data_IF_384576467170
#
_entry.id   IF_384576467170
#
_cell.length_a   1.000
_cell.length_b   1.000
_cell.length_c   1.000
_cell.angle_alpha   90.00
_cell.angle_beta   90.00
_cell.angle_gamma   90.00
#
_symmetry.space_group_name_H-M   'P 1'
#
loop_
_entity.id
_entity.type
_entity.pdbx_description
1 polymer ?
#
# COMPACT_ATOMS: atom_id res chain seq x y z
N UNK A 1 31.84 -70.88 5.85
CA UNK A 1 30.54 -71.33 4.16
C UNK A 1 29.65 -70.64 4.84
N UNK A 2 28.73 -69.39 4.25
CA UNK A 2 28.12 -68.38 4.84
C UNK A 2 26.44 -69.29 4.88
N UNK A 3 25.75 -69.04 6.34
CA UNK A 3 24.63 -69.40 6.57
C UNK A 3 23.59 -67.86 6.35
N UNK A 4 22.60 -68.69 5.71
CA UNK A 4 21.46 -67.65 5.17
C UNK A 4 20.64 -67.56 6.16
N UNK A 5 19.91 -66.53 6.04
CA UNK A 5 18.58 -65.30 7.00
C UNK A 5 18.58 -64.53 6.20
N UNK A 6 17.34 -64.20 5.60
CA UNK A 6 16.77 -62.95 4.73
C UNK A 6 16.59 -62.04 6.16
N UNK A 7 16.25 -61.26 5.65
CA UNK A 7 15.45 -59.81 7.39
C UNK A 7 14.63 -59.02 6.18
N UNK A 8 13.09 -59.14 6.43
CA UNK A 8 12.65 -58.17 5.62
C UNK A 8 12.78 -56.91 5.85
N UNK A 9 12.74 -56.23 5.02
CA UNK A 9 12.71 -54.54 5.03
C UNK A 9 11.31 -54.13 5.12
N UNK A 10 11.07 -53.60 5.99
CA UNK A 10 9.45 -53.03 6.84
C UNK A 10 10.02 -51.78 5.70
N UNK A 11 8.61 -51.71 4.98
CA UNK A 11 8.14 -50.14 4.15
C UNK A 11 8.59 -48.90 5.39
N UNK A 12 9.42 -47.72 5.04
CA UNK A 12 9.07 -46.64 5.79
C UNK A 12 8.10 -45.94 5.65
N UNK A 13 7.26 -45.93 6.10
CA UNK A 13 6.31 -45.07 6.23
C UNK A 13 7.06 -43.66 5.50
N UNK A 14 6.77 -43.47 4.18
CA UNK A 14 6.80 -42.05 3.94
C UNK A 14 6.26 -40.96 4.75
N UNK A 15 6.17 -40.22 5.49
CA UNK A 15 5.61 -39.33 6.06
C UNK A 15 5.20 -37.93 5.21
N UNK A 16 3.78 -38.22 5.49
CA UNK A 16 3.49 -37.38 4.47
C UNK A 16 3.72 -35.91 4.43
N UNK A 17 4.67 -34.79 3.68
CA UNK A 17 4.69 -33.82 4.40
C UNK A 17 3.77 -32.74 4.74
N UNK A 18 3.99 -32.47 5.93
CA UNK A 18 2.87 -31.55 6.64
C UNK A 18 3.55 -30.37 5.75
N UNK A 19 1.75 -29.88 5.25
CA UNK A 19 1.50 -28.72 4.48
C UNK A 19 1.96 -27.08 5.04
N UNK A 20 2.64 -25.96 4.46
CA UNK A 20 3.33 -25.15 5.28
C UNK A 20 1.85 -24.29 5.42
N UNK A 21 2.05 -23.12 5.85
CA UNK A 21 0.78 -22.83 6.81
C UNK A 21 -0.31 -22.62 5.95
N UNK A 22 -0.25 -21.69 4.85
CA UNK A 22 -0.94 -21.66 3.92
C UNK A 22 -1.46 -23.36 3.34
N UNK A 23 -1.18 -24.42 3.33
CA UNK A 23 -1.84 -25.71 3.11
C UNK A 23 -2.64 -26.13 4.05
N UNK A 24 -1.90 -25.94 5.51
CA UNK A 24 -2.80 -26.40 6.91
C UNK A 24 -4.14 -25.63 6.20
N UNK A 25 -4.28 -23.78 6.17
CA UNK A 25 -5.20 -23.30 6.17
C UNK A 25 -6.28 -23.61 5.09
N UNK A 26 -5.32 -24.43 3.34
CA UNK A 26 -6.73 -24.76 2.68
C UNK A 26 -7.26 -26.15 2.87
N UNK A 27 -6.84 -26.80 3.86
CA UNK A 27 -7.07 -28.27 3.85
C UNK A 27 -8.63 -27.87 5.03
N UNK A 28 -8.03 -26.94 6.31
CA UNK A 28 -9.37 -26.72 7.27
C UNK A 28 -10.45 -25.85 6.77
N UNK A 29 -10.15 -24.95 5.36
CA UNK A 29 -11.27 -24.23 4.77
C UNK A 29 -11.53 -25.30 3.55
N UNK A 30 -11.44 -26.20 3.16
CA UNK A 30 -11.97 -27.49 2.39
C UNK A 30 -12.91 -28.16 3.01
N UNK A 31 -12.41 -28.64 4.31
CA UNK A 31 -13.09 -29.44 5.00
C UNK A 31 -14.50 -28.62 5.61
N UNK A 32 -14.15 -27.63 6.09
CA UNK A 32 -14.93 -26.31 6.67
C UNK A 32 -16.58 -26.35 5.44
N UNK A 33 -16.07 -25.82 4.22
CA UNK A 33 -17.20 -25.34 3.29
C UNK A 33 -17.73 -26.74 2.84
N UNK A 34 -17.16 -28.20 2.87
CA UNK A 34 -17.33 -29.51 2.70
C UNK A 34 -18.48 -29.97 3.36
N UNK A 35 -18.23 -29.86 4.50
CA UNK A 35 -18.56 -30.26 6.06
C UNK A 35 -20.22 -30.02 6.46
N UNK A 36 -20.92 -30.81 6.08
CA UNK A 36 -22.17 -30.55 6.80
C UNK A 36 -22.65 -29.40 7.48
N UNK A 37 -23.68 -28.84 8.07
CA UNK A 37 -24.43 -27.56 8.04
C UNK A 37 -23.94 -27.89 9.87
N UNK A 38 -24.15 -29.03 10.48
CA UNK A 38 -23.95 -29.62 12.14
C UNK A 38 -22.87 -29.66 12.24
N UNK A 39 -22.22 -29.96 11.26
CA UNK A 39 -20.13 -30.05 11.61
C UNK A 39 -19.13 -28.87 11.63
N UNK A 40 -20.08 -27.59 10.82
CA UNK A 40 -19.58 -26.75 10.88
C UNK A 40 -18.66 -25.69 12.13
N UNK A 41 -19.56 -25.68 12.89
CA UNK A 41 -19.28 -25.27 14.06
C UNK A 41 -18.24 -25.57 14.73
N UNK A 42 -18.01 -27.25 15.08
CA UNK A 42 -17.12 -27.86 15.29
C UNK A 42 -15.74 -27.48 14.57
N UNK A 43 -15.53 -27.30 13.57
CA UNK A 43 -14.94 -27.01 12.29
C UNK A 43 -13.87 -25.55 12.86
N UNK A 44 -15.28 -24.41 13.28
CA UNK A 44 -14.79 -23.46 13.37
C UNK A 44 -15.37 -22.54 14.48
N UNK A 45 -14.93 -23.72 15.99
CA UNK A 45 -15.69 -22.42 16.68
C UNK A 45 -15.44 -21.14 17.36
N UNK A 46 -14.36 -20.76 17.06
CA UNK A 46 -13.84 -19.44 17.18
C UNK A 46 -14.50 -18.14 16.33
N UNK A 47 -14.49 -18.58 15.02
CA UNK A 47 -15.94 -17.97 13.66
C UNK A 47 -17.05 -18.17 14.39
N UNK A 48 -17.44 -19.14 14.57
CA UNK A 48 -19.14 -19.17 15.51
C UNK A 48 -19.28 -18.17 16.36
N UNK A 49 -18.07 -18.18 17.43
CA UNK A 49 -18.06 -17.05 18.32
C UNK A 49 -18.25 -15.59 17.96
N UNK A 50 -17.49 -15.41 16.80
CA UNK A 50 -17.42 -14.06 16.32
C UNK A 50 -18.47 -13.75 15.43
N UNK A 51 -19.20 -14.43 14.59
CA UNK A 51 -19.95 -13.82 13.69
C UNK A 51 -21.49 -14.25 13.67
N UNK A 52 -21.59 -15.22 14.19
CA UNK A 52 -22.91 -16.14 14.83
C UNK A 52 -23.29 -17.43 13.90
N UNK A 53 -24.12 -18.13 14.47
CA UNK A 53 -24.23 -19.52 13.12
C UNK A 53 -25.03 -18.66 12.04
N UNK A 54 -26.04 -18.29 12.23
CA UNK A 54 -27.19 -17.68 11.23
C UNK A 54 -25.89 -16.94 9.83
N UNK A 55 -25.37 -16.31 10.53
CA UNK A 55 -24.42 -15.54 9.67
C UNK A 55 -23.58 -16.30 9.32
N UNK A 56 -22.79 -17.11 9.32
CA UNK A 56 -21.86 -18.04 9.17
C UNK A 56 -22.51 -19.25 8.11
N UNK A 57 -23.34 -19.40 7.99
CA UNK A 57 -24.19 -20.43 7.51
C UNK A 57 -24.76 -18.92 5.75
N UNK A 58 -25.24 -17.99 6.44
CA UNK A 58 -25.03 -17.19 5.30
C UNK A 58 -24.56 -16.83 4.13
N UNK A 59 -22.93 -17.08 4.95
CA UNK A 59 -21.67 -16.93 4.24
C UNK A 59 -21.08 -17.90 3.44
N UNK A 60 -21.33 -19.08 3.13
CA UNK A 60 -20.98 -20.25 3.36
C UNK A 60 -22.44 -20.54 2.04
N UNK A 61 -23.76 -20.44 2.15
CA UNK A 61 -24.77 -20.37 1.29
C UNK A 61 -24.46 -19.54 -0.20
N UNK A 62 -24.07 -18.34 -0.07
CA UNK A 62 -24.15 -17.29 -0.86
C UNK A 62 -22.74 -18.02 -1.68
N UNK A 63 -21.61 -18.13 -0.79
CA UNK A 63 -20.07 -18.80 -1.75
C UNK A 63 -20.47 -19.87 -2.32
N UNK A 64 -21.16 -21.17 -1.69
CA UNK A 64 -21.70 -22.31 -2.89
C UNK A 64 -22.57 -22.12 -3.63
N UNK A 65 -23.65 -21.15 -3.81
CA UNK A 65 -24.46 -20.73 -4.64
C UNK A 65 -23.82 -19.87 -6.55
N UNK A 66 -22.47 -19.20 -5.61
CA UNK A 66 -22.01 -18.95 -6.60
C UNK A 66 -20.67 -19.77 -7.49
N UNK A 67 -20.04 -20.68 -6.30
CA UNK A 67 -19.14 -21.30 -7.24
C UNK A 67 -19.83 -23.08 -7.44
N UNK A 68 -21.16 -23.36 -7.32
CA UNK A 68 -21.37 -24.76 -6.93
C UNK A 68 -20.45 -25.27 -6.03
N UNK A 69 -20.73 -27.02 -6.09
CA UNK A 69 -20.23 -27.45 -5.08
C UNK A 69 -18.46 -27.62 -5.08
N UNK A 70 -17.78 -27.30 -3.92
CA UNK A 70 -16.27 -27.41 -3.85
C UNK A 70 -15.39 -28.56 -4.02
N UNK A 71 -14.72 -28.43 -5.28
CA UNK A 71 -13.81 -29.33 -5.72
C UNK A 71 -12.68 -29.15 -4.98
N UNK A 72 -12.20 -28.02 -5.06
CA UNK A 72 -10.80 -28.26 -4.17
C UNK A 72 -10.15 -26.77 -3.53
N UNK A 73 -9.46 -26.31 -3.00
CA UNK A 73 -8.81 -25.40 -2.21
C UNK A 73 -7.36 -25.20 -2.51
N UNK A 74 -6.44 -24.34 -3.79
CA UNK A 74 -5.50 -24.26 -4.23
C UNK A 74 -4.95 -22.86 -3.36
N UNK A 75 -3.53 -22.87 -3.24
CA UNK A 75 -2.98 -21.76 -2.96
C UNK A 75 -2.55 -21.17 -4.16
N UNK A 76 -2.65 -19.45 -4.17
CA UNK A 76 -1.99 -19.12 -5.40
C UNK A 76 -1.28 -17.61 -5.10
N UNK A 77 -0.82 -16.70 -6.21
CA UNK A 77 -0.32 -15.27 -6.17
C UNK A 77 -1.39 -14.61 -5.51
N UNK A 78 -2.72 -14.76 -5.46
CA UNK A 78 -3.63 -13.92 -5.49
C UNK A 78 -4.37 -14.08 -3.71
N UNK A 79 -3.87 -15.28 -3.02
CA UNK A 79 -4.32 -16.04 -2.03
C UNK A 79 -4.94 -17.16 -2.14
N UNK A 80 -5.76 -17.87 -1.29
CA UNK A 80 -6.79 -19.37 -1.80
C UNK A 80 -7.22 -18.88 -2.26
N UNK A 81 -7.21 -19.97 -3.91
CA UNK A 81 -8.21 -20.10 -4.20
C UNK A 81 -9.37 -21.48 -4.18
N UNK A 82 -10.62 -21.21 -4.01
CA UNK A 82 -11.76 -21.73 -4.30
C UNK A 82 -12.17 -22.38 -5.03
N UNK A 83 -11.65 -23.87 -5.58
CA UNK A 83 -12.58 -23.99 -6.88
C UNK A 83 -14.14 -24.66 -6.52
N UNK A 84 -14.77 -24.69 -7.32
CA UNK A 84 -16.00 -24.98 -7.65
C UNK A 84 -16.52 -25.52 -9.07
N UNK A 85 -17.45 -26.45 -9.15
CA UNK A 85 -18.02 -26.47 -10.60
C UNK A 85 -18.45 -25.72 -11.41
N UNK A 86 -19.10 -24.75 -11.12
CA UNK A 86 -19.45 -23.62 -11.78
C UNK A 86 -18.83 -22.34 -11.72
N UNK A 87 -17.91 -21.87 -10.64
CA UNK A 87 -17.21 -20.69 -10.49
C UNK A 87 -15.96 -20.99 -9.78
N UNK A 88 -15.31 -19.54 -9.20
CA UNK A 88 -13.86 -19.81 -8.18
C UNK A 88 -14.40 -18.42 -7.35
N UNK A 89 -13.84 -18.39 -6.26
CA UNK A 89 -13.81 -17.69 -5.01
C UNK A 89 -12.60 -17.42 -4.31
N UNK A 90 -12.29 -16.30 -4.39
CA UNK A 90 -10.66 -16.04 -3.38
C UNK A 90 -11.02 -15.67 -2.24
N UNK A 91 -10.06 -16.11 -1.36
CA UNK A 91 -10.18 -16.43 0.14
C UNK A 91 -8.80 -16.50 0.79
N UNK A 92 -9.19 -16.02 1.92
CA UNK A 92 -8.29 -15.85 3.22
C UNK A 92 -8.64 -16.97 4.11
N UNK A 93 -7.66 -17.57 5.06
CA UNK A 93 -7.87 -18.46 6.06
C UNK A 93 -6.79 -18.85 6.89
N UNK A 94 -6.59 -18.59 8.60
CA UNK A 94 -6.36 -19.23 9.21
C UNK A 94 -6.24 -20.40 9.87
N UNK A 95 -5.28 -21.05 9.75
CA UNK A 95 -5.31 -22.94 10.95
C UNK A 95 -3.96 -22.76 11.16
N UNK A 96 -4.24 -23.09 12.99
CA UNK A 96 -2.88 -23.65 13.53
C UNK A 96 -2.45 -25.04 13.44
N UNK A 97 -3.60 -25.85 13.12
CA UNK A 97 -3.27 -26.91 13.12
C UNK A 97 -3.77 -28.26 12.39
N UNK A 98 -4.23 -27.03 10.97
CA UNK A 98 -4.93 -27.72 9.98
C UNK A 98 -6.70 -28.16 9.84
N UNK A 99 -6.82 -28.77 11.48
CA UNK A 99 -8.03 -29.28 11.33
C UNK A 99 -9.08 -28.32 11.61
N UNK A 100 -9.00 -27.10 12.60
CA UNK A 100 -9.72 -26.15 12.68
C UNK A 100 -9.56 -24.30 12.25
N UNK A 101 -10.66 -24.17 11.46
CA UNK A 101 -10.47 -22.58 11.20
C UNK A 101 -10.48 -21.90 12.56
N UNK A 102 -9.24 -21.32 12.45
CA UNK A 102 -9.88 -19.70 13.36
C UNK A 102 -10.10 -18.64 12.23
N UNK A 103 -10.19 -18.09 11.75
CA UNK A 103 -10.58 -16.99 10.98
C UNK A 103 -10.15 -17.24 9.22
N UNK A 104 -11.35 -16.78 8.65
CA UNK A 104 -11.29 -16.92 7.12
C UNK A 104 -12.18 -15.66 6.77
N UNK A 105 -11.78 -15.38 5.36
CA UNK A 105 -12.54 -14.01 4.40
C UNK A 105 -12.55 -14.92 3.11
N UNK A 106 -14.06 -14.70 2.70
CA UNK A 106 -14.21 -14.97 1.35
C UNK A 106 -14.25 -13.86 0.48
N UNK A 107 -13.92 -13.59 -0.69
CA UNK A 107 -14.07 -12.28 -1.59
C UNK A 107 -15.65 -12.38 -1.89
N UNK A 108 -16.20 -11.00 -1.71
CA UNK A 108 -17.29 -11.06 -2.60
C UNK A 108 -17.23 -11.30 -4.55
N UNK A 109 -18.24 -11.66 -4.51
CA UNK A 109 -18.33 -11.83 -6.32
C UNK A 109 -17.10 -12.95 -7.05
N UNK A 110 -17.48 -13.44 -8.12
CA UNK A 110 -16.65 -14.40 -8.70
C UNK A 110 -15.19 -13.75 -9.37
N UNK A 111 -14.33 -14.95 -8.83
CA UNK A 111 -12.41 -14.50 -8.63
C UNK A 111 -12.26 -14.75 -9.95
N UNK A 112 -11.82 -14.19 -11.02
CA UNK A 112 -11.34 -14.41 -12.53
C UNK A 112 -9.91 -14.13 -12.00
N UNK A 113 -9.26 -14.90 -12.09
CA UNK A 113 -7.32 -14.61 -12.36
C UNK A 113 -7.48 -14.10 -13.81
N UNK A 114 -6.49 -12.91 -13.20
CA UNK A 114 -5.98 -12.17 -14.66
C UNK A 114 -5.54 -13.08 -15.48
N UNK A 115 -5.99 -12.66 -17.07
CA UNK A 115 -5.29 -13.39 -18.13
C UNK A 115 -3.71 -13.15 -18.55
N UNK A 116 -3.31 -11.26 -18.16
CA UNK A 116 -1.93 -11.31 -18.26
C UNK A 116 -1.70 -10.53 -16.86
N UNK A 117 -0.50 -10.95 -16.06
CA UNK A 117 0.05 -10.00 -14.86
C UNK A 117 0.70 -9.27 -15.19
N UNK A 118 0.73 -7.85 -15.34
CA UNK A 118 2.03 -7.07 -15.84
C UNK A 118 2.06 -6.71 -14.42
N UNK A 119 3.44 -6.75 -13.68
CA UNK A 119 3.76 -6.18 -12.87
C UNK A 119 3.81 -5.16 -12.01
N UNK A 120 3.43 -4.50 -10.85
CA UNK A 120 2.89 -3.07 -10.75
C UNK A 120 4.08 -2.21 -11.30
N UNK A 121 5.31 -2.68 -11.22
CA UNK A 121 6.89 -1.61 -11.80
C UNK A 121 6.91 -1.41 -13.52
N UNK A 122 6.00 -2.33 -14.12
CA UNK A 122 5.40 -1.88 -15.50
C UNK A 122 4.30 -1.85 -15.91
N UNK A 123 3.50 -1.76 -15.29
CA UNK A 123 2.21 -0.48 -15.20
C UNK A 123 2.44 0.69 -14.91
N UNK A 124 3.85 1.22 -13.85
CA UNK A 124 3.50 2.19 -13.95
C UNK A 124 4.88 3.12 -14.73
N UNK A 125 5.65 2.14 -15.10
CA UNK A 125 6.90 2.45 -16.00
C UNK A 125 6.36 3.07 -17.41
N UNK A 126 5.26 2.18 -18.02
CA UNK A 126 4.48 3.05 -19.43
C UNK A 126 4.02 4.50 -19.30
N UNK A 127 3.18 4.81 -18.17
CA UNK A 127 2.89 6.41 -17.84
C UNK A 127 3.96 7.60 -17.82
N UNK A 128 5.18 6.26 -16.78
CA UNK A 128 6.72 7.04 -17.12
C UNK A 128 7.35 7.35 -18.28
N UNK A 129 7.38 6.57 -18.72
CA UNK A 129 8.09 6.49 -20.12
C UNK A 129 7.74 7.50 -20.96
N UNK A 130 6.30 7.37 -21.20
CA UNK A 130 5.51 8.40 -21.71
C UNK A 130 5.85 9.95 -21.92
N UNK A 131 5.58 10.18 -20.34
CA UNK A 131 6.07 11.14 -19.36
C UNK A 131 7.36 12.08 -19.87
N UNK A 132 8.69 10.70 -19.68
CA UNK A 132 9.79 11.51 -19.71
C UNK A 132 10.36 11.66 -21.24
N UNK A 133 9.47 10.67 -22.44
CA UNK A 133 9.41 10.75 -23.44
C UNK A 133 9.33 12.37 -24.05
N UNK A 134 7.65 12.90 -23.53
CA UNK A 134 7.43 13.73 -23.83
C UNK A 134 7.88 15.01 -22.80
N UNK A 135 8.82 15.05 -22.14
CA UNK A 135 9.60 15.87 -21.39
C UNK A 135 10.64 16.11 -22.59
N UNK A 136 11.33 15.27 -22.92
CA UNK A 136 12.62 15.05 -23.70
C UNK A 136 12.56 16.17 -25.27
N UNK A 137 11.16 15.91 -25.69
CA UNK A 137 10.65 16.25 -26.84
C UNK A 137 10.28 17.82 -26.70
N UNK A 138 10.12 18.58 -25.55
CA UNK A 138 10.00 19.05 -25.09
C UNK A 138 11.16 20.24 -25.05
N UNK A 139 11.63 19.54 -24.05
CA UNK A 139 13.36 20.27 -24.02
C UNK A 139 14.00 20.21 -25.23
N UNK A 140 14.08 19.17 -25.83
CA UNK A 140 14.64 19.39 -27.47
C UNK A 140 14.08 20.62 -28.19
N UNK A 141 13.21 20.74 -27.89
CA UNK A 141 12.31 21.76 -28.95
C UNK A 141 12.37 23.44 -28.16
N UNK A 142 13.51 23.01 -26.96
CA UNK A 142 13.75 25.01 -26.64
C UNK A 142 15.06 24.64 -27.40
N UNK A 143 15.85 24.17 -28.00
CA UNK A 143 17.10 24.83 -28.92
C UNK A 143 16.55 24.98 -30.15
N UNK A 144 15.63 24.01 -31.07
CA UNK A 144 14.68 24.62 -32.18
C UNK A 144 13.82 26.00 -32.06
N UNK A 145 13.88 26.76 -31.06
CA UNK A 145 12.87 27.78 -30.85
C UNK A 145 13.32 28.96 -31.75
N UNK A 146 12.41 29.61 -32.61
CA UNK A 146 12.74 30.26 -33.65
C UNK A 146 12.86 31.87 -33.59
N UNK A 147 12.20 32.35 -32.36
CA UNK A 147 12.17 33.70 -31.04
C UNK A 147 12.32 33.52 -30.14
N UNK A 148 12.19 34.61 -29.30
CA UNK A 148 12.58 34.91 -28.00
C UNK A 148 10.81 34.46 -27.47
N UNK A 149 10.59 35.07 -28.54
CA UNK A 149 8.50 34.80 -27.42
C UNK A 149 8.41 32.88 -27.68
N UNK A 150 8.39 32.41 -28.47
CA UNK A 150 8.72 30.65 -28.63
C UNK A 150 9.39 30.22 -27.80
N UNK A 151 10.43 30.41 -27.58
CA UNK A 151 11.16 30.15 -26.55
C UNK A 151 10.82 29.92 -24.94
N UNK A 152 10.36 31.16 -24.99
CA UNK A 152 9.76 31.21 -23.58
C UNK A 152 8.02 30.64 -23.30
N UNK A 153 7.62 30.17 -24.54
CA UNK A 153 6.86 29.09 -23.98
C UNK A 153 7.01 28.01 -24.23
N UNK A 154 8.08 27.23 -24.65
CA UNK A 154 8.79 26.12 -24.99
C UNK A 154 9.30 25.84 -23.57
N UNK A 155 10.28 26.86 -22.49
CA UNK A 155 10.62 26.67 -21.31
C UNK A 155 9.16 26.60 -20.56
N UNK A 156 8.54 27.63 -20.39
CA UNK A 156 7.16 27.41 -19.83
C UNK A 156 6.47 25.84 -19.75
N UNK A 157 6.02 25.33 -20.88
CA UNK A 157 5.96 24.32 -20.92
C UNK A 157 6.61 23.05 -20.24
N UNK A 158 7.90 23.12 -20.62
CA UNK A 158 8.86 22.56 -19.73
C UNK A 158 8.85 22.40 -18.43
N UNK A 159 8.54 23.16 -17.82
CA UNK A 159 8.08 23.93 -15.85
C UNK A 159 6.93 23.22 -16.11
N UNK A 160 5.87 23.60 -16.88
CA UNK A 160 4.67 22.78 -16.37
C UNK A 160 4.46 21.46 -16.16
N UNK A 161 5.83 20.67 -17.17
CA UNK A 161 5.99 19.67 -17.16
C UNK A 161 5.91 18.71 -16.10
N UNK A 162 7.20 19.71 -15.13
CA UNK A 162 7.98 19.30 -14.08
C UNK A 162 6.53 19.72 -12.80
N UNK A 163 6.04 20.58 -13.02
CA UNK A 163 5.08 20.65 -11.81
C UNK A 163 4.20 19.52 -12.08
N UNK A 164 3.68 19.61 -13.48
CA UNK A 164 2.80 17.91 -13.03
C UNK A 164 3.36 16.97 -12.55
N UNK A 165 4.63 16.84 -12.75
CA UNK A 165 5.90 15.39 -12.22
C UNK A 165 5.70 15.41 -10.37
N UNK A 166 5.71 16.60 -10.00
CA UNK A 166 5.95 16.69 -8.50
C UNK A 166 4.75 16.56 -8.23
N UNK A 167 3.58 16.63 -8.75
CA UNK A 167 1.91 17.02 -8.27
C UNK A 167 1.80 15.28 -8.04
N UNK A 168 2.03 14.44 -9.19
CA UNK A 168 1.11 13.74 -9.44
C UNK A 168 2.59 12.05 -9.38
N UNK A 169 3.85 12.19 -9.59
CA UNK A 169 4.29 11.38 -9.00
C UNK A 169 5.67 11.46 -8.38
N UNK A 170 6.03 12.82 -7.56
CA UNK A 170 6.64 13.05 -6.72
C UNK A 170 8.20 12.68 -6.92
N UNK A 171 9.47 12.95 -7.77
CA UNK A 171 10.61 12.92 -8.15
C UNK A 171 11.09 12.54 -6.98
N UNK A 172 10.85 13.32 -5.72
CA UNK A 172 11.61 12.66 -4.31
C UNK A 172 11.61 11.24 -4.21
N UNK A 173 10.82 10.26 -4.92
CA UNK A 173 10.26 9.05 -4.49
C UNK A 173 11.21 7.91 -5.43
N UNK A 174 11.85 8.84 -6.15
CA UNK A 174 12.62 7.57 -7.36
C UNK A 174 14.10 7.42 -6.96
N UNK A 175 14.47 6.49 -7.22
CA UNK A 175 15.91 6.37 -7.38
C UNK A 175 16.70 7.51 -7.88
N UNK A 176 18.19 7.68 -7.62
CA UNK A 176 18.78 8.90 -7.59
C UNK A 176 19.18 8.92 -8.82
N UNK A 177 19.35 7.26 -9.73
CA UNK A 177 19.47 7.17 -11.11
C UNK A 177 18.56 7.93 -11.92
N UNK A 178 17.42 7.59 -11.65
CA UNK A 178 16.09 8.33 -12.53
C UNK A 178 15.79 9.43 -12.31
N UNK A 179 15.98 9.82 -10.89
CA UNK A 179 15.94 11.25 -10.53
C UNK A 179 16.73 12.92 -11.14
N UNK A 180 18.15 12.29 -10.89
CA UNK A 180 18.89 12.94 -11.56
C UNK A 180 19.12 13.04 -13.17
N UNK A 181 18.55 11.87 -13.49
CA UNK A 181 18.76 12.46 -15.04
C UNK A 181 17.64 13.76 -15.13
N UNK A 182 16.55 13.58 -14.64
CA UNK A 182 15.06 14.35 -14.67
C UNK A 182 15.64 15.63 -14.03
N UNK A 183 16.00 15.63 -13.43
CA UNK A 183 16.54 16.70 -12.61
C UNK A 183 17.65 17.83 -13.51
N UNK A 184 18.23 17.25 -14.76
CA UNK A 184 19.61 17.58 -15.35
C UNK A 184 18.68 17.98 -16.30
N UNK A 185 17.52 17.53 -16.63
CA UNK A 185 16.86 17.80 -18.10
C UNK A 185 16.36 19.21 -17.79
N UNK A 186 16.02 20.15 -17.02
CA UNK A 186 15.53 20.99 -16.58
C UNK A 186 17.08 21.98 -17.20
N UNK A 187 17.79 21.95 -16.21
CA UNK A 187 19.07 22.64 -16.71
C UNK A 187 19.82 22.38 -18.21
N UNK A 188 19.15 21.37 -19.07
CA UNK A 188 19.26 21.23 -20.35
C UNK A 188 18.16 22.16 -21.62
N UNK A 189 17.11 22.43 -20.91
CA UNK A 189 16.16 23.35 -21.43
C UNK A 189 16.35 24.73 -21.19
N UNK A 190 16.90 25.06 -19.93
CA UNK A 190 17.48 26.55 -19.56
C UNK A 190 18.84 26.91 -20.01
N UNK A 191 19.90 25.96 -20.38
CA UNK A 191 21.28 26.13 -21.22
C UNK A 191 20.69 26.14 -22.70
N UNK A 192 19.63 26.36 -23.43
CA UNK A 192 19.22 26.79 -24.45
C UNK A 192 18.86 28.50 -24.29
N UNK A 193 19.34 28.82 -23.29
CA UNK A 193 18.70 30.35 -23.40
C UNK A 193 20.43 30.60 -23.82
N UNK A 194 21.84 30.11 -23.98
CA UNK A 194 22.41 31.01 -24.76
C UNK A 194 22.05 31.33 -26.14
N UNK A 195 20.87 30.92 -26.78
CA UNK A 195 20.61 31.24 -28.08
C UNK A 195 20.05 32.76 -28.18
N UNK A 196 19.46 33.33 -27.33
CA UNK A 196 18.48 34.46 -27.40
C UNK A 196 19.04 35.87 -27.99
N UNK A 197 20.32 35.91 -27.90
CA UNK A 197 21.27 37.15 -28.15
C UNK A 197 20.93 36.85 -29.91
N UNK A 198 20.84 35.93 -30.28
CA UNK A 198 21.21 35.61 -32.05
C UNK A 198 19.39 35.33 -32.79
N UNK A 199 18.68 35.26 -31.12
CA UNK A 199 16.68 35.19 -31.66
C UNK A 199 16.66 36.27 -32.01
N UNK A 200 15.51 36.51 -33.11
CA UNK A 200 14.57 37.71 -32.93
C UNK A 200 13.49 37.61 -31.91
N UNK A 201 13.06 38.93 -31.10
CA UNK A 201 12.07 38.84 -30.14
C UNK A 201 10.80 38.37 -30.35
N UNK A 202 10.20 38.48 -31.61
CA UNK A 202 8.86 37.77 -32.58
C UNK A 202 8.79 37.52 -33.57
N UNK A 203 8.28 36.37 -34.03
CA UNK A 203 8.46 35.58 -35.37
C UNK A 203 8.00 34.06 -34.73
N UNK A 204 7.15 33.58 -35.96
CA UNK A 204 6.76 32.50 -34.76
C UNK A 204 5.24 31.70 -34.45
N UNK A 205 4.80 30.74 -33.99
CA UNK A 205 3.65 30.51 -33.09
C UNK A 205 3.35 31.04 -31.80
N UNK A 206 2.70 32.48 -31.97
CA UNK A 206 2.36 33.22 -30.82
C UNK A 206 1.64 32.07 -29.94
N UNK A 207 0.81 31.48 -30.05
CA UNK A 207 0.24 30.65 -29.33
C UNK A 207 0.86 29.64 -28.26
N UNK A 208 2.14 29.48 -28.19
CA UNK A 208 3.04 28.74 -27.77
C UNK A 208 3.38 28.74 -26.19
N UNK A 209 3.44 30.69 -25.89
CA UNK A 209 3.74 31.10 -24.81
C UNK A 209 2.14 31.24 -23.68
N UNK A 210 0.79 31.60 -24.43
CA UNK A 210 -0.27 30.57 -24.15
C UNK A 210 -0.46 29.93 -23.52
N UNK A 211 -0.06 28.84 -24.20
CA UNK A 211 -0.44 27.46 -23.95
C UNK A 211 0.42 27.03 -22.78
N UNK A 212 1.74 27.37 -23.11
CA UNK A 212 2.75 27.75 -21.76
C UNK A 212 2.19 27.77 -20.45
N UNK A 213 1.59 29.37 -20.48
CA UNK A 213 1.29 30.05 -19.36
C UNK A 213 -0.22 29.44 -18.88
N UNK A 214 -0.98 29.17 -19.43
CA UNK A 214 -2.00 28.28 -19.36
C UNK A 214 -1.51 26.99 -18.50
N UNK A 215 -1.04 26.42 -18.88
CA UNK A 215 -0.28 24.69 -18.06
C UNK A 215 0.18 24.95 -16.99
N UNK A 216 0.97 25.91 -16.84
CA UNK A 216 1.79 26.18 -15.46
C UNK A 216 0.49 26.76 -14.55
N UNK A 217 -0.30 27.59 -15.05
CA UNK A 217 -1.60 28.34 -14.46
C UNK A 217 -1.96 26.65 -13.84
N UNK A 218 -2.61 26.01 -15.00
CA UNK A 218 -3.50 25.17 -14.37
C UNK A 218 -2.92 23.83 -13.22
N UNK A 219 -1.72 23.50 -13.79
CA UNK A 219 -1.21 22.57 -13.21
C UNK A 219 -0.77 22.75 -11.73
N UNK A 220 -0.30 23.80 -11.65
CA UNK A 220 0.02 24.94 -10.47
C UNK A 220 -0.99 25.32 -9.60
N UNK A 221 -2.10 25.45 -9.86
CA UNK A 221 -3.33 25.47 -9.13
C UNK A 221 -3.39 24.77 -8.80
N UNK A 222 -4.14 23.43 -9.76
CA UNK A 222 -4.37 22.01 -9.25
C UNK A 222 -3.39 21.26 -7.70
N UNK A 223 -2.23 21.85 -8.22
CA UNK A 223 -1.34 21.67 -7.19
C UNK A 223 -1.40 22.13 -5.24
N UNK A 224 -1.51 23.47 -6.05
CA UNK A 224 -1.51 23.91 -4.79
C UNK A 224 -2.58 23.69 -4.00
N UNK A 225 -4.22 23.69 -4.81
CA UNK A 225 -5.12 23.35 -4.01
C UNK A 225 -5.45 21.71 -3.58
N UNK A 226 -4.47 20.76 -4.11
CA UNK A 226 -4.71 19.58 -3.42
C UNK A 226 -3.36 19.65 -2.48
N UNK A 227 -2.36 19.98 -2.63
CA UNK A 227 -1.68 20.72 -1.27
C UNK A 227 -2.13 20.91 -0.28
N UNK A 228 -2.97 22.12 -0.09
CA UNK A 228 -3.56 22.50 0.76
C UNK A 228 -4.79 22.52 1.05
N UNK A 229 -5.74 21.32 0.67
CA UNK A 229 -6.55 20.65 0.74
C UNK A 229 -6.76 20.12 2.25
N UNK A 230 -7.76 20.82 3.03
CA UNK A 230 -8.85 20.14 4.37
C UNK A 230 -10.13 19.37 4.38
N UNK A 231 -9.91 18.63 4.40
CA UNK A 231 -11.52 18.16 4.41
C UNK A 231 -12.46 18.47 5.56
N UNK A 232 -12.09 19.74 6.27
CA UNK A 232 -12.78 20.42 6.94
C UNK A 232 -13.47 20.00 8.31
N UNK A 233 -12.75 18.28 8.79
CA UNK A 233 -13.27 17.92 9.53
C UNK A 233 -12.26 17.22 9.92
N UNK A 234 -11.79 18.31 11.32
CA UNK A 234 -10.39 17.66 12.05
C UNK A 234 -10.74 16.87 13.26
N UNK A 235 -9.47 16.39 13.70
CA UNK A 235 -8.94 15.61 14.68
C UNK A 235 -9.42 16.68 15.84
N UNK A 236 -10.14 16.23 17.30
CA UNK A 236 -10.86 16.88 18.31
C UNK A 236 -9.17 17.89 18.96
N UNK A 237 -8.45 17.07 18.91
CA UNK A 237 -6.70 17.18 19.57
C UNK A 237 -5.97 17.09 18.49
N UNK A 238 -4.63 17.88 18.72
CA UNK A 238 -3.43 17.53 17.70
C UNK A 238 -2.80 15.63 18.52
N UNK A 239 -2.48 15.29 17.88
CA UNK A 239 -2.04 13.56 17.93
C UNK A 239 -0.76 14.38 18.03
N UNK A 240 0.06 13.29 18.50
CA UNK A 240 1.63 13.15 18.90
C UNK A 240 2.03 12.24 17.31
N UNK A 241 3.39 12.68 16.67
CA UNK A 241 3.61 11.83 15.42
C UNK A 241 4.07 10.68 15.91
N UNK A 242 3.42 9.76 15.31
CA UNK A 242 3.56 8.28 15.72
C UNK A 242 5.22 7.53 15.69
N UNK A 243 5.66 8.37 14.80
CA UNK A 243 7.42 8.26 14.31
C UNK A 243 8.31 8.65 14.75
N UNK A 244 9.57 8.53 15.13
CA UNK A 244 10.65 9.11 16.02
C UNK A 244 12.06 8.76 15.29
N UNK A 245 12.59 9.78 15.92
CA UNK A 245 14.34 9.67 15.36
C UNK A 245 14.58 9.55 13.64
N UNK A 246 13.78 10.26 12.56
CA UNK A 246 13.73 10.02 11.15
C UNK A 246 13.27 10.94 10.31
N UNK A 247 13.68 11.14 9.17
CA UNK A 247 12.98 11.86 8.17
C UNK A 247 11.49 10.85 7.54
N UNK A 248 10.50 11.21 7.84
CA UNK A 248 9.53 11.05 7.57
C UNK A 248 8.12 11.63 6.44
N UNK A 249 8.68 10.69 5.02
CA UNK A 249 8.00 11.56 3.99
C UNK A 249 6.55 10.88 3.26
N UNK A 250 5.76 12.22 3.30
CA UNK A 250 4.39 11.74 3.31
C UNK A 250 4.13 11.28 1.92
N UNK A 251 3.72 9.94 1.84
CA UNK A 251 3.34 9.02 0.73
C UNK A 251 1.94 8.92 0.00
N UNK A 252 1.08 9.10 0.82
CA UNK A 252 -0.15 9.53 0.25
C UNK A 252 -0.89 10.56 1.54
N UNK A 253 -1.47 11.58 0.65
CA UNK A 253 -2.13 12.89 1.74
C UNK A 253 -2.12 14.08 0.82
N UNK A 254 -3.10 14.86 1.67
CA UNK A 254 -3.82 15.90 0.76
C UNK A 254 -4.66 15.58 -0.01
N UNK A 255 -5.22 16.55 -0.89
CA UNK A 255 -6.44 16.29 -1.37
C UNK A 255 -6.22 15.97 -2.55
N UNK A 256 -7.69 15.41 -3.55
CA UNK A 256 -8.32 14.62 -4.90
C UNK A 256 -6.51 14.36 -5.74
N UNK A 257 -6.34 13.69 -5.89
CA UNK A 257 -5.27 13.62 -7.20
C UNK A 257 -3.70 13.61 -6.51
N UNK A 258 -3.90 14.04 -5.20
CA UNK A 258 -2.69 13.45 -4.61
C UNK A 258 -2.75 12.15 -3.35
N UNK A 259 -3.88 12.40 -2.53
CA UNK A 259 -3.98 11.12 -1.18
C UNK A 259 -5.06 10.51 -2.48
N UNK A 260 -4.48 8.80 -2.84
CA UNK A 260 -5.87 8.01 -3.64
C UNK A 260 -6.57 7.33 -2.20
N UNK A 261 -6.89 7.43 -0.99
CA UNK A 261 -7.91 7.17 -0.29
C UNK A 261 -8.76 8.40 -0.14
N UNK A 262 -8.65 9.54 -1.07
CA UNK A 262 -10.04 10.40 -1.36
C UNK A 262 -11.28 9.35 -1.33
N UNK A 263 -11.41 8.46 -2.32
CA UNK A 263 -11.96 7.05 -2.73
C UNK A 263 -12.94 6.92 -1.52
N UNK A 264 -12.39 6.61 -0.48
CA UNK A 264 -13.13 5.64 0.87
C UNK A 264 -13.29 6.90 1.83
N UNK A 265 -14.67 7.39 1.93
CA UNK A 265 -14.76 7.91 2.85
C UNK A 265 -14.51 8.49 4.25
N UNK A 266 -14.13 7.03 5.13
CA UNK A 266 -13.48 6.46 6.09
C UNK A 266 -12.13 7.17 6.18
N UNK A 267 -11.29 6.68 5.37
CA UNK A 267 -9.70 7.36 4.90
C UNK A 267 -9.77 8.48 3.84
N UNK A 268 -10.46 9.46 3.42
CA UNK A 268 -10.15 10.65 3.04
C UNK A 268 -9.13 11.16 3.44
N UNK A 269 -9.12 11.50 4.73
CA UNK A 269 -7.78 12.04 5.39
C UNK A 269 -6.43 11.18 5.79
N UNK A 270 -6.36 9.86 5.46
CA UNK A 270 -5.64 9.01 5.42
C UNK A 270 -4.03 9.38 4.76
N UNK A 271 -2.83 9.00 6.32
CA UNK A 271 -1.69 8.90 5.42
C UNK A 271 -0.90 7.76 5.17
N UNK A 272 -0.17 7.81 4.35
CA UNK A 272 0.75 6.21 3.81
C UNK A 272 2.14 7.59 4.34
N UNK A 273 2.92 6.64 5.22
CA UNK A 273 3.99 7.78 5.70
C UNK A 273 5.28 6.44 5.30
N UNK A 274 6.38 6.68 5.18
CA UNK A 274 7.82 6.10 4.76
C UNK A 274 9.06 7.08 5.37
N UNK A 275 9.67 6.26 5.25
CA UNK A 275 11.26 6.50 6.02
C UNK A 275 12.04 6.71 4.70
N UNK A 276 12.83 8.10 4.37
CA UNK A 276 13.78 8.00 3.24
C UNK A 276 15.21 8.10 4.09
N UNK A 277 16.32 7.93 3.41
CA UNK A 277 17.33 8.50 4.22
C UNK A 277 18.15 9.81 3.18
N UNK A 278 19.21 9.46 3.31
CA UNK A 278 20.44 10.33 2.81
C UNK A 278 20.11 10.43 0.90
N UNK A 279 19.53 11.18 0.47
CA UNK A 279 19.37 11.22 -1.20
C UNK A 279 17.80 10.80 -1.75
N UNK A 280 17.02 10.85 -0.68
CA UNK A 280 15.52 10.31 -1.08
C UNK A 280 15.32 8.48 -1.31
N UNK A 281 16.17 7.94 -1.05
CA UNK A 281 16.29 6.71 -1.24
C UNK A 281 15.04 6.01 0.16
N UNK A 282 14.19 5.25 -0.23
CA UNK A 282 13.17 4.37 0.43
C UNK A 282 13.75 3.12 0.86
N UNK A 283 14.39 2.80 0.20
CA UNK A 283 15.10 0.98 0.29
C UNK A 283 16.37 0.99 -0.18
N UNK A 284 17.23 -0.15 0.74
CA UNK A 284 18.47 -0.23 0.13
C UNK A 284 18.73 -1.27 -0.94
N UNK A 285 19.47 -1.13 -1.67
CA UNK A 285 19.89 -1.80 -3.00
C UNK A 285 20.44 -3.34 -2.75
N UNK A 286 20.46 -3.36 -1.57
CA UNK A 286 21.07 -4.52 -1.46
C UNK A 286 21.23 -5.69 -0.27
N UNK A 287 20.01 -5.44 0.46
CA UNK A 287 19.41 -6.90 1.32
C UNK A 287 19.24 -7.93 0.90
N UNK A 288 20.26 -9.17 1.10
CA UNK A 288 19.74 -10.32 0.82
C UNK A 288 18.61 -10.67 1.81
N UNK A 289 17.54 -11.53 0.70
CA UNK A 289 16.31 -11.65 1.78
C UNK A 289 16.31 -12.72 2.61
N UNK A 290 17.31 -13.03 2.99
CA UNK A 290 18.20 -14.74 3.89
C UNK A 290 17.36 -14.55 5.27
N UNK A 291 16.61 -13.31 5.74
CA UNK A 291 16.19 -13.30 7.14
C UNK A 291 15.02 -13.00 7.40
N UNK A 292 14.34 -13.26 8.39
CA UNK A 292 13.26 -13.34 8.80
C UNK A 292 12.57 -11.77 8.65
N UNK A 293 11.81 -11.39 7.39
CA UNK A 293 10.99 -10.49 6.83
C UNK A 293 11.64 -10.18 5.38
N UNK A 294 12.10 -10.91 4.99
CA UNK A 294 12.29 -11.43 2.94
C UNK A 294 12.83 -10.02 2.85
N UNK A 295 12.23 -9.55 1.51
CA UNK A 295 12.24 -8.75 0.73
C UNK A 295 11.62 -6.86 1.45
N UNK A 296 10.98 -7.19 2.58
CA UNK A 296 10.25 -5.83 3.02
C UNK A 296 11.29 -5.26 4.14
N UNK A 297 12.33 -6.14 4.30
CA UNK A 297 13.95 -5.33 4.90
C UNK A 297 14.64 -4.70 4.66
N UNK A 298 14.70 -4.47 2.86
CA UNK A 298 15.01 -3.85 1.96
C UNK A 298 14.53 -1.88 2.44
N UNK A 299 13.58 -1.97 2.86
CA UNK A 299 12.91 -0.74 2.88
C UNK A 299 13.14 0.15 4.46
N UNK A 300 13.43 1.04 4.24
CA UNK A 300 14.00 1.94 5.72
C UNK A 300 12.90 2.15 6.58
N UNK A 301 11.25 1.74 6.44
CA UNK A 301 10.51 1.76 7.26
C UNK A 301 10.22 0.69 7.96
N UNK A 302 10.34 -0.52 7.61
CA UNK A 302 10.31 -1.81 7.75
C UNK A 302 10.70 -1.94 9.42
N UNK A 303 10.26 -2.23 10.26
CA UNK A 303 10.60 -2.86 11.43
C UNK A 303 10.87 -1.56 12.38
N UNK A 304 10.17 0.07 11.97
CA UNK A 304 10.25 1.14 12.81
C UNK A 304 9.29 0.84 13.74
N UNK A 305 10.02 1.91 15.15
CA UNK A 305 8.71 1.53 16.27
C UNK A 305 7.27 2.71 15.91
N UNK A 306 6.42 2.08 16.12
CA UNK A 306 4.86 2.65 16.22
C UNK A 306 4.61 2.92 17.22
N UNK A 307 4.75 4.50 17.78
CA UNK A 307 4.13 4.46 18.46
C UNK A 307 2.55 5.15 18.94
N UNK A 308 1.75 5.22 19.79
CA UNK A 308 0.40 5.37 20.43
C UNK A 308 0.62 7.21 19.95
N UNK A 309 -0.89 7.34 18.94
CA UNK A 309 -0.64 8.89 18.54
C UNK A 309 -1.46 9.51 19.63
N UNK A 310 -1.92 9.35 20.57
CA UNK A 310 -3.18 9.83 21.32
C UNK A 310 -3.30 8.95 22.47
N UNK A 311 -3.95 9.14 24.12
CA UNK A 311 -4.42 8.85 25.01
C UNK A 311 -6.08 7.71 24.54
N UNK A 312 -5.93 6.77 24.99
CA UNK A 312 -7.52 6.33 24.74
C UNK A 312 -7.45 4.61 25.03
N UNK A 313 -8.52 4.19 24.55
CA UNK A 313 -9.00 2.69 24.41
C UNK A 313 -8.67 1.77 23.27
N UNK A 314 -7.76 1.00 23.33
CA UNK A 314 -7.96 0.12 21.65
C UNK A 314 -9.18 -0.63 21.94
N UNK A 315 -9.38 -0.04 21.16
CA UNK A 315 -11.08 -1.24 19.99
C UNK A 315 -10.89 -1.98 19.03
N UNK A 316 -9.65 -2.10 18.44
CA UNK A 316 -9.17 -3.57 17.85
C UNK A 316 -8.08 -3.59 17.80
N UNK A 317 -7.50 -4.34 18.36
CA UNK A 317 -5.90 -5.33 17.58
C UNK A 317 -5.72 -6.43 16.84
N UNK A 318 -4.62 -6.55 15.85
CA UNK A 318 -4.39 -7.88 15.25
C UNK A 318 -2.74 -7.79 14.55
N UNK A 319 -2.35 -9.07 15.02
CA UNK A 319 -0.94 -9.38 15.06
C UNK A 319 -0.53 -10.37 14.12
N UNK A 320 -1.28 -11.37 13.32
CA UNK A 320 -0.99 -12.77 13.05
C UNK A 320 -1.33 -12.75 11.83
N UNK A 321 -1.60 -11.60 10.87
CA UNK A 321 -1.62 -11.18 9.43
C UNK A 321 -0.06 -11.14 8.79
N UNK A 322 0.01 -12.06 8.29
CA UNK A 322 1.89 -12.52 7.30
C UNK A 322 1.71 -11.12 6.30
N UNK A 323 3.02 -10.39 6.70
CA UNK A 323 3.14 -9.47 5.51
C UNK A 323 3.03 -9.89 3.79
N UNK A 324 2.86 -8.72 3.56
CA UNK A 324 2.74 -9.38 1.81
C UNK A 324 4.39 -9.19 1.37
N UNK A 325 4.75 -9.78 0.07
CA UNK A 325 6.08 -9.45 -0.64
C UNK A 325 5.75 -8.06 -1.14
N UNK A 326 6.95 -7.01 -1.29
CA UNK A 326 6.87 -5.85 -2.12
C UNK A 326 6.63 -6.02 -3.59
N UNK A 327 5.77 -5.43 -3.93
CA UNK A 327 5.05 -5.59 -5.33
C UNK A 327 4.11 -7.18 -6.00
N UNK A 328 3.39 -7.88 -4.47
CA UNK A 328 2.24 -8.73 -4.56
C UNK A 328 1.45 -8.44 -3.60
N UNK A 329 0.30 -8.23 -3.79
CA UNK A 329 -0.52 -8.42 -3.04
C UNK A 329 -1.40 -9.57 -3.39
N UNK A 330 -1.60 -10.27 -2.50
CA UNK A 330 -2.24 -11.51 -1.50
C UNK A 330 -3.19 -10.95 -0.92
N UNK A 331 -4.61 -11.70 -1.28
CA UNK A 331 -5.79 -11.28 -0.78
C UNK A 331 -5.82 -11.89 0.67
N UNK A 332 -6.26 -10.95 1.60
CA UNK A 332 -6.09 -10.70 3.05
C UNK A 332 -6.70 -10.11 3.76
N UNK A 333 -7.29 -9.54 4.84
CA UNK A 333 -7.95 -8.48 5.31
C UNK A 333 -7.12 -7.25 5.51
N UNK A 334 -7.89 -6.59 5.13
CA UNK A 334 -7.39 -5.01 4.37
C UNK A 334 -6.43 -4.60 4.98
N UNK A 335 -6.78 -4.48 6.24
CA UNK A 335 -6.26 -3.16 7.48
C UNK A 335 -4.95 -4.19 7.65
N UNK A 336 -4.75 -5.85 7.59
CA UNK A 336 -3.92 -6.37 8.08
C UNK A 336 -3.87 -6.24 9.96
N UNK A 337 -2.13 -6.46 9.96
CA UNK A 337 -2.27 -5.91 11.42
C UNK A 337 -2.23 -4.79 12.09
N UNK A 338 -2.77 -4.16 12.69
CA UNK A 338 -3.56 -2.87 12.96
C UNK A 338 -3.94 -2.94 14.90
N UNK A 339 -3.97 -1.43 15.52
CA UNK A 339 -4.22 -0.99 16.35
C UNK A 339 -4.68 0.49 16.49
N UNK A 340 -6.70 0.33 16.72
CA UNK A 340 -7.20 0.83 16.80
C UNK A 340 -7.63 1.37 18.03
N UNK A 341 -7.33 3.17 18.30
CA UNK A 341 -7.51 3.72 19.19
C UNK A 341 -8.83 4.63 19.61
N UNK A 342 -10.03 4.35 20.09
CA UNK A 342 -10.62 5.34 20.60
C UNK A 342 -10.52 6.50 21.71
N UNK A 343 -10.64 7.71 21.16
CA UNK A 343 -9.56 8.53 22.12
C UNK A 343 -11.70 9.05 23.22
N UNK A 344 -12.39 8.53 22.71
CA UNK A 344 -14.02 8.95 22.98
C UNK A 344 -14.42 10.10 22.22
N UNK A 345 -13.81 10.85 21.48
CA UNK A 345 -14.04 11.45 20.00
C UNK A 345 -13.75 10.85 18.84
N UNK A 346 -13.52 10.32 18.48
CA UNK A 346 -12.71 9.53 17.07
C UNK A 346 -12.03 8.21 17.66
N UNK A 347 -11.65 7.36 16.28
CA UNK A 347 -11.03 6.36 16.14
C UNK A 347 -9.92 6.76 15.29
N UNK A 348 -8.78 6.47 16.15
CA UNK A 348 -7.45 6.56 15.15
C UNK A 348 -7.26 5.26 14.94
N UNK A 349 -6.66 4.92 13.53
CA UNK A 349 -6.25 3.77 12.89
C UNK A 349 -4.83 3.93 12.51
N UNK A 350 -4.44 2.75 13.08
CA UNK A 350 -2.93 2.73 12.31
C UNK A 350 -2.33 1.16 12.06
N UNK A 351 -2.60 0.98 10.78
CA UNK A 351 -2.36 -0.62 9.91
C UNK A 351 -1.41 -0.61 9.33
N UNK A 352 -1.20 -1.87 8.71
CA UNK A 352 -0.05 -2.80 7.83
C UNK A 352 0.83 -2.67 9.09
N UNK A 353 0.69 -3.23 10.61
CA UNK A 353 1.64 -3.28 11.52
C UNK A 353 2.34 -4.71 11.20
N UNK A 354 3.59 -4.58 11.45
CA UNK A 354 4.55 -5.76 11.52
C UNK A 354 3.88 -6.92 12.35
N UNK A 355 3.85 -8.75 11.57
CA UNK A 355 3.44 -9.60 12.26
C UNK A 355 4.14 -9.90 13.69
N UNK A 356 3.58 -10.44 14.80
CA UNK A 356 4.27 -10.73 16.24
C UNK A 356 4.98 -9.63 16.35
N UNK A 357 4.36 -7.96 16.59
CA UNK A 357 5.12 -7.39 16.87
C UNK A 357 3.95 -6.28 17.50
N UNK A 358 2.58 -6.06 17.42
CA UNK A 358 1.68 -5.36 18.03
C UNK A 358 1.27 -6.27 19.62
N UNK A 359 1.52 -4.92 20.35
CA UNK A 359 2.08 -5.31 21.89
C UNK A 359 0.51 -4.70 22.75
N UNK A 360 -0.30 -4.82 22.34
CA UNK A 360 -1.41 -4.70 22.93
C UNK A 360 -2.84 -5.17 22.38
N UNK A 361 -3.92 -5.60 23.47
CA UNK A 361 -5.15 -5.84 23.03
C UNK A 361 -6.45 -5.27 22.96
N UNK A 362 -7.39 -5.82 22.69
CA UNK A 362 -8.58 -4.88 22.62
C UNK A 362 -8.99 -4.97 24.06
N UNK A 363 -9.11 -3.96 24.33
CA UNK A 363 -9.62 -3.34 25.92
C UNK A 363 -8.40 -2.70 26.81
N UNK A 364 -7.07 -2.90 25.93
CA UNK A 364 -6.07 -2.05 26.59
C UNK A 364 -6.06 -0.29 27.03
N UNK A 365 -5.94 0.29 28.28
CA UNK A 365 -5.66 1.56 27.05
C UNK A 365 -4.33 1.87 27.29
N UNK A 366 -3.93 2.98 26.40
CA UNK A 366 -2.80 3.27 26.14
C UNK A 366 -2.66 4.66 26.42
N UNK A 367 -0.98 5.12 26.15
CA UNK A 367 -1.48 6.87 26.64
C UNK A 367 -0.50 6.69 25.34
N UNK A 368 -0.30 8.27 24.56
CA UNK A 368 0.73 8.70 23.86
C UNK A 368 2.17 8.66 23.60
N UNK A 369 2.69 8.21 22.69
CA UNK A 369 4.17 7.95 22.85
C UNK A 369 4.63 6.57 23.19
N UNK A 370 3.24 5.74 23.67
CA UNK A 370 3.73 4.29 23.81
C UNK A 370 3.52 3.32 22.93
N UNK A 371 4.87 2.57 22.74
CA UNK A 371 4.97 1.60 21.76
C UNK A 371 3.85 0.84 21.67
N UNK A 372 3.08 0.47 20.03
CA UNK A 372 2.15 -0.06 19.91
C UNK A 372 2.77 -1.38 18.89
N UNK A 373 3.71 -1.52 18.27
CA UNK A 373 4.00 -2.33 17.35
C UNK A 373 5.38 -1.62 16.76
N UNK A 374 6.23 -2.10 15.57
CA UNK A 374 6.16 -2.07 14.40
C UNK A 374 5.71 -2.11 12.55
N UNK A 375 6.69 -0.94 12.20
CA UNK A 375 5.96 -1.35 10.64
C UNK A 375 5.93 -2.52 10.29
N UNK A 376 4.98 -2.74 9.25
CA UNK A 376 4.84 -3.77 8.59
C UNK A 376 4.86 -3.55 7.05
N UNK A 377 4.16 -4.77 6.42
CA UNK A 377 3.76 -4.64 5.16
C UNK A 377 2.33 -5.56 4.64
N UNK A 378 1.53 -5.82 6.26
CA UNK A 378 0.44 -7.13 6.21
C UNK A 378 -0.55 -6.11 5.42
N UNK A 379 -2.00 -6.72 5.45
CA UNK A 379 -3.04 -6.33 4.40
C UNK A 379 -2.98 -6.10 3.17
N UNK A 380 -3.91 -5.05 2.78
CA UNK A 380 -3.91 -4.46 1.33
C UNK A 380 -2.96 -3.26 1.21
N UNK A 381 -1.52 -3.73 1.21
CA UNK A 381 -0.27 -2.71 1.54
C UNK A 381 0.38 -3.71 0.17
N UNK A 382 1.27 -2.70 -0.65
CA UNK A 382 1.76 -2.81 -1.81
C UNK A 382 3.54 -2.79 -1.50
N UNK A 383 3.61 -2.09 -0.14
CA UNK A 383 5.29 -1.97 0.04
C UNK A 383 5.05 -1.63 1.62
N UNK A 384 6.12 -2.21 2.32
CA UNK A 384 6.35 -1.46 3.68
C UNK A 384 6.26 -0.06 4.13
N UNK A 385 5.14 0.57 4.79
CA UNK A 385 4.94 2.01 5.24
C UNK A 385 3.60 1.82 6.35
N UNK A 386 3.96 3.06 7.18
CA UNK A 386 2.95 3.24 8.09
C UNK A 386 1.43 4.10 7.86
N UNK A 387 0.45 3.13 7.33
CA UNK A 387 -0.72 3.63 7.20
C UNK A 387 -1.80 4.51 8.64
N UNK A 388 -1.86 5.52 8.87
CA UNK A 388 -2.65 6.09 9.75
C UNK A 388 -3.68 7.09 9.24
N UNK A 389 -4.79 6.85 9.83
CA UNK A 389 -5.82 8.07 9.51
C UNK A 389 -6.36 7.82 10.55
N UNK A 390 -7.86 9.07 11.26
CA UNK A 390 -8.68 8.98 12.13
C UNK A 390 -10.42 9.25 11.27
N UNK A 391 -10.91 8.79 12.00
CA UNK A 391 -12.78 8.31 11.71
C UNK A 391 -13.58 9.14 12.63
N UNK A 392 -14.66 9.91 12.70
CA UNK A 392 -15.57 10.02 13.11
C UNK A 392 -17.11 9.53 12.51
N UNK A 393 -18.07 8.81 13.06
CA UNK A 393 -19.36 8.54 12.27
C UNK A 393 -18.95 7.73 10.68
N UNK A 394 -18.05 6.87 10.56
CA UNK A 394 -17.15 6.91 9.00
C UNK A 394 -17.26 7.63 8.14
N UNK A 395 -17.01 9.00 8.86
CA UNK A 395 -15.84 10.46 7.83
C UNK A 395 -14.94 10.41 8.62
N UNK A 396 -13.53 10.05 7.29
CA UNK A 396 -12.36 10.49 7.31
C UNK A 396 -11.66 11.47 8.27
N UNK A 397 -11.39 12.13 9.10
CA UNK A 397 -10.84 13.76 9.42
C UNK A 397 -9.10 14.42 9.35
N UNK A 398 -9.09 15.41 8.93
CA UNK A 398 -7.67 15.94 8.97
C UNK A 398 -7.14 16.03 10.00
N UNK A 399 -5.75 14.71 10.28
CA UNK A 399 -4.63 14.84 10.92
C UNK A 399 -4.16 15.96 11.13
N UNK A 400 -3.83 16.66 12.40
CA UNK A 400 -3.29 17.43 13.19
C UNK A 400 -1.56 16.69 14.05
N UNK A 401 -1.12 17.57 14.45
CA UNK A 401 0.19 16.73 15.28
C UNK A 401 1.21 17.56 15.51
N UNK A 402 1.07 17.74 16.92
CA UNK A 402 2.07 18.38 17.72
C UNK A 402 3.71 18.79 17.31
N UNK A 403 3.75 19.83 16.96
CA UNK A 403 5.10 20.75 16.16
C UNK A 403 4.98 20.15 14.53
N UNK A 404 3.82 19.75 14.28
CA UNK A 404 4.00 19.89 12.91
C UNK A 404 3.39 20.58 12.33
N UNK A 405 3.81 22.18 11.93
CA UNK A 405 2.94 22.88 11.04
C UNK A 405 2.95 22.72 9.47
N UNK A 406 1.56 23.33 9.22
CA UNK A 406 0.94 23.30 7.56
C UNK A 406 0.52 22.21 7.10
N UNK A 407 0.25 21.40 5.97
CA UNK A 407 -0.61 20.23 5.53
C UNK A 407 0.45 19.27 5.42
N UNK A 408 -0.37 17.99 5.57
CA UNK A 408 0.24 16.43 5.53
C UNK A 408 -0.09 16.57 4.00
N UNK A 409 0.74 16.54 3.55
CA UNK A 409 0.32 16.39 1.88
C UNK A 409 1.64 15.82 1.11
N UNK A 410 1.43 14.62 0.03
CA UNK A 410 2.40 13.99 -0.97
C UNK A 410 3.47 14.84 -0.94
N UNK A 411 4.63 14.54 -0.86
CA UNK A 411 6.23 15.14 -1.09
C UNK A 411 6.67 16.18 0.30
N UNK A 412 5.76 16.20 1.52
CA UNK A 412 6.21 16.58 2.30
C UNK A 412 7.01 15.76 3.18
N UNK A 413 8.13 16.10 4.11
CA UNK A 413 8.81 15.22 4.73
C UNK A 413 9.27 16.07 6.20
N UNK A 414 8.67 15.29 7.20
CA UNK A 414 8.46 16.11 8.69
C UNK A 414 9.59 15.41 9.37
N UNK A 415 10.40 15.76 10.44
CA UNK A 415 11.16 15.49 11.10
C UNK A 415 10.52 15.32 12.51
N UNK A 416 10.97 14.07 12.98
CA UNK A 416 10.66 13.36 14.40
C UNK A 416 11.75 13.48 15.05
#
# INVERSE_FOLDING_TARGET
MRDTTGESATPRQAGRPYPGPAGAAAQALYRFLTAEAADREHLAPRVVAAVGRARLAEIVDVTLARIGDVTGIRDSRDGLVIEGTTGRALAFAVSQDGLRLDEFLIQPGAYRPPRLRIPPEVRGAFGWIVLALLLVLRIEACWDAPSRIVWCGRVLMVVAGYVALEGRFTPARLPWWIRRPVEAGALVALASAWRLPGLPVSGGNAAEPVVGLVLVGVFGALLVRARRHRWGTAVSHPLVFPLRGGSWYIAQGGGRGLNHHFAFLEQRGALDILQVGSGGARARHRARGDRAGGKNMSYLVYGQPVHAPCDGTVVSAADHIDDQEPGLIRYQPRYGNHVWIDTGAEIVKLVHLRPGTVTVAKGDTVRAGQVLGEVGNSGNSTEPHLHIHAERDGVGLDLEFEGVSGPLCRGRTVRS
#
